data_IF_984209522967
#
_entry.id   IF_984209522967
#
_cell.length_a   1.000
_cell.length_b   1.000
_cell.length_c   1.000
_cell.angle_alpha   90.00
_cell.angle_beta   90.00
_cell.angle_gamma   90.00
#
_symmetry.space_group_name_H-M   'P 1'
#
loop_
_entity.id
_entity.type
_entity.pdbx_description
1 polymer ?
#
# COMPACT_ATOMS: atom_id res chain seq x y z
N UNK A 1 14.77 -1.96 -7.12
CA UNK A 1 13.82 -2.39 -6.23
C UNK A 1 13.63 -2.66 -5.35
N UNK A 2 11.96 -2.20 -5.26
CA UNK A 2 11.13 -1.90 -4.17
C UNK A 2 11.30 -2.78 -3.39
N UNK A 3 12.08 -2.73 -1.81
CA UNK A 3 11.70 -3.25 -0.70
C UNK A 3 11.33 -2.66 0.81
N UNK A 4 10.34 -3.46 1.39
CA UNK A 4 9.85 -3.11 2.47
C UNK A 4 11.28 -2.58 2.99
N UNK A 5 11.92 -2.01 3.41
CA UNK A 5 12.58 -1.22 4.41
C UNK A 5 12.41 -1.04 5.54
N UNK A 6 13.06 -1.34 6.72
CA UNK A 6 12.11 -0.44 8.01
C UNK A 6 12.08 0.58 8.75
N UNK A 7 12.75 1.48 7.70
CA UNK A 7 12.07 3.11 7.96
C UNK A 7 10.84 3.28 7.18
N UNK A 8 10.09 1.99 5.64
CA UNK A 8 9.49 2.52 4.99
C UNK A 8 8.27 1.30 6.05
N UNK A 9 8.62 0.37 6.36
CA UNK A 9 7.94 -0.38 7.81
C UNK A 9 7.49 0.43 9.08
N UNK A 10 8.32 1.74 9.50
CA UNK A 10 7.74 2.02 10.72
C UNK A 10 6.90 3.45 10.27
N UNK A 11 7.07 3.85 9.07
CA UNK A 11 6.18 4.66 8.40
C UNK A 11 4.64 4.28 8.38
N UNK A 12 4.67 2.85 7.67
CA UNK A 12 3.48 2.04 7.67
C UNK A 12 2.46 1.86 9.17
N UNK A 13 3.01 1.45 9.73
CA UNK A 13 3.05 1.20 11.28
C UNK A 13 2.40 2.61 11.80
N UNK A 14 2.93 3.58 11.81
CA UNK A 14 2.57 4.77 12.20
C UNK A 14 1.32 5.49 11.55
N UNK A 15 1.11 5.43 10.20
CA UNK A 15 -0.31 5.46 9.71
C UNK A 15 -1.44 5.17 9.77
N UNK A 16 -1.01 3.22 10.31
CA UNK A 16 -1.66 2.22 10.68
C UNK A 16 -2.44 3.22 12.10
N UNK A 17 -1.28 3.46 12.86
CA UNK A 17 -1.58 4.04 14.96
C UNK A 17 -2.81 4.83 14.99
N UNK A 18 -2.28 6.08 13.95
CA UNK A 18 -2.68 7.26 14.06
C UNK A 18 -4.42 6.78 12.93
N UNK A 19 -4.24 5.76 11.99
CA UNK A 19 -5.83 5.80 12.05
C UNK A 19 -6.15 4.95 12.96
N UNK A 20 -6.00 3.91 13.96
CA UNK A 20 -6.73 3.41 14.94
C UNK A 20 -6.92 4.16 15.90
N UNK A 21 -5.91 4.89 16.60
CA UNK A 21 -6.05 6.34 17.44
C UNK A 21 -7.42 7.44 16.72
N UNK A 22 -7.79 7.33 15.80
CA UNK A 22 -8.89 8.35 15.39
C UNK A 22 -10.55 7.50 14.90
N UNK A 23 -10.19 6.19 15.15
CA UNK A 23 -11.21 5.53 15.15
C UNK A 23 -11.63 4.79 16.44
N UNK A 24 -10.69 5.08 17.34
CA UNK A 24 -11.20 4.74 19.14
C UNK A 24 -10.77 3.50 19.26
N UNK A 25 -9.56 2.72 18.54
CA UNK A 25 -9.24 1.50 18.92
C UNK A 25 -8.17 1.20 19.11
N UNK A 26 -7.58 -0.22 19.94
CA UNK A 26 -6.44 -0.16 20.80
C UNK A 26 -5.93 -1.62 18.93
N UNK A 27 -4.99 -1.70 18.41
CA UNK A 27 -4.71 -2.35 17.14
C UNK A 27 -3.15 -3.19 17.31
N UNK A 28 -2.97 -4.47 17.36
CA UNK A 28 -2.06 -4.69 16.63
C UNK A 28 -1.92 -4.55 15.23
N UNK A 29 -0.67 -4.17 15.06
CA UNK A 29 -0.15 -3.98 13.17
C UNK A 29 1.01 -4.80 13.03
N UNK A 30 1.46 -4.90 11.56
CA UNK A 30 2.19 -5.83 11.27
C UNK A 30 2.56 -5.45 10.04
N UNK A 31 4.13 -5.23 9.70
CA UNK A 31 4.62 -5.42 8.26
C UNK A 31 5.39 -6.54 7.72
N UNK A 32 5.20 -7.05 6.53
CA UNK A 32 6.04 -8.25 6.08
C UNK A 32 6.72 -7.80 5.06
N UNK A 33 7.76 -8.15 4.55
CA UNK A 33 8.60 -7.93 3.32
C UNK A 33 7.98 -8.97 2.02
N UNK A 34 8.59 -8.73 0.61
CA UNK A 34 8.00 -9.53 -0.49
C UNK A 34 8.27 -11.21 0.01
N UNK A 35 8.81 -11.85 0.67
CA UNK A 35 9.23 -12.98 1.10
C UNK A 35 7.96 -13.70 2.17
N UNK A 36 7.00 -12.30 2.73
CA UNK A 36 6.38 -12.91 4.01
C UNK A 36 7.23 -12.95 5.47
N UNK A 37 8.42 -12.05 4.86
CA UNK A 37 9.07 -12.28 6.36
C UNK A 37 9.00 -11.00 7.73
N UNK A 38 8.26 -10.80 8.97
CA UNK A 38 8.54 -10.25 9.19
C UNK A 38 9.25 -8.71 9.40
N UNK A 39 9.08 -7.26 8.86
CA UNK A 39 10.00 -6.55 9.03
C UNK A 39 9.56 -5.51 9.97
N UNK A 40 8.38 -5.18 10.85
CA UNK A 40 8.28 -4.56 11.90
C UNK A 40 6.85 -4.69 12.65
N UNK A 41 6.69 -5.34 13.61
CA UNK A 41 5.42 -5.12 13.96
C UNK A 41 5.35 -4.26 15.55
N UNK A 42 4.08 -3.54 16.09
CA UNK A 42 3.98 -2.86 17.33
C UNK A 42 2.54 -3.52 17.65
N UNK A 43 2.44 -3.31 19.30
CA UNK A 43 0.83 -3.63 19.45
C UNK A 43 0.95 -2.54 20.26
N UNK A 44 -0.26 -1.95 19.90
CA UNK A 44 -0.70 -0.34 20.93
C UNK A 44 -1.46 -1.29 22.16
N UNK A 45 -1.01 -0.41 23.29
CA UNK A 45 -1.81 -0.61 24.74
C UNK A 45 -3.26 -1.16 24.62
N UNK A 46 -3.49 -2.03 25.53
CA UNK A 46 -4.87 -2.40 25.99
C UNK A 46 -5.33 -3.04 24.25
N UNK A 47 -4.91 -3.58 23.30
CA UNK A 47 -5.01 -4.55 22.32
C UNK A 47 -5.14 -5.83 22.72
N UNK A 48 -5.92 -6.89 22.10
CA UNK A 48 -6.12 -7.88 22.75
C UNK A 48 -4.76 -8.65 22.36
N UNK A 49 -4.54 -9.78 23.40
CA UNK A 49 -2.96 -10.36 23.33
C UNK A 49 -3.25 -11.78 21.94
N UNK A 50 -4.04 -11.70 21.55
CA UNK A 50 -4.35 -13.03 20.34
C UNK A 50 -4.06 -12.15 19.11
N UNK A 51 -4.33 -11.03 19.51
CA UNK A 51 -3.59 -9.88 17.74
C UNK A 51 -2.28 -10.00 17.44
N UNK A 52 -1.81 -10.15 18.31
CA UNK A 52 -0.03 -10.20 17.44
C UNK A 52 0.02 -11.60 16.36
N UNK A 53 -0.02 -12.37 16.55
CA UNK A 53 -0.31 -13.78 15.46
C UNK A 53 -0.92 -12.99 14.50
N UNK A 54 -2.43 -12.98 14.69
CA UNK A 54 -3.49 -12.30 13.42
C UNK A 54 -3.19 -11.58 12.80
N UNK A 55 -2.20 -10.24 13.37
CA UNK A 55 -1.78 -9.63 12.84
C UNK A 55 -0.74 -9.34 11.66
N UNK A 56 -0.29 -10.43 12.22
CA UNK A 56 1.59 -11.32 11.41
C UNK A 56 1.02 -11.51 10.47
N UNK A 57 -0.32 -12.94 10.83
CA UNK A 57 -0.31 -13.75 9.91
C UNK A 57 -1.61 -13.31 8.64
N UNK A 58 -2.36 -12.02 8.43
CA UNK A 58 -3.20 -11.22 8.03
C UNK A 58 -1.94 -10.69 6.50
N UNK A 59 -0.94 -10.05 7.48
CA UNK A 59 0.22 -9.85 6.77
C UNK A 59 0.52 -10.64 5.38
N UNK A 60 1.15 -11.92 6.04
CA UNK A 60 1.71 -12.95 5.51
C UNK A 60 0.91 -13.81 4.41
N UNK A 61 -0.47 -13.41 4.83
CA UNK A 61 -1.32 -14.14 3.87
C UNK A 61 -1.67 -13.44 2.42
N UNK A 62 -1.47 -11.76 2.70
CA UNK A 62 -1.81 -11.07 1.80
C UNK A 62 -0.76 -11.23 0.47
N UNK A 63 0.38 -11.44 1.18
CA UNK A 63 1.81 -11.55 0.39
C UNK A 63 1.75 -12.81 -0.20
N UNK A 64 1.59 -14.24 0.56
CA UNK A 64 0.87 -15.41 0.26
C UNK A 64 0.19 -15.52 -0.93
N UNK A 65 -0.90 -15.42 -0.16
CA UNK A 65 -2.13 -15.17 -1.64
C UNK A 65 -2.35 -14.64 -2.68
N UNK A 66 -1.38 -13.04 -2.74
CA UNK A 66 -1.25 -11.77 -3.65
C UNK A 66 -2.94 -11.11 -3.29
N UNK A 67 -3.33 -11.37 -2.79
CA UNK A 67 -4.68 -10.33 -2.53
C UNK A 67 -4.68 -9.83 -1.10
N UNK A 68 -5.94 -9.25 -1.03
CA UNK A 68 -6.66 -8.94 0.30
C UNK A 68 -7.17 -10.20 1.30
N UNK A 69 -6.57 -10.43 2.64
CA UNK A 69 -7.65 -11.14 3.01
C UNK A 69 -9.06 -11.39 2.98
N UNK A 70 -9.87 -9.92 2.99
CA UNK A 70 -10.86 -9.98 3.22
C UNK A 70 -11.92 -10.09 1.66
N UNK A 71 -10.79 -10.63 0.80
CA UNK A 71 -11.66 -11.32 -0.35
C UNK A 71 -11.61 -12.90 -0.28
N UNK A 72 -10.77 -13.59 0.85
CA UNK A 72 -10.84 -14.77 1.44
C UNK A 72 -11.83 -15.01 1.82
N UNK A 73 -12.92 -14.60 2.54
CA UNK A 73 -13.32 -14.81 3.47
C UNK A 73 -14.78 -15.67 2.43
N UNK A 74 -15.15 -15.39 1.47
CA UNK A 74 -16.21 -15.51 0.81
C UNK A 74 -15.99 -16.90 0.00
N UNK A 75 -14.32 -17.21 -0.25
CA UNK A 75 -13.79 -18.09 -1.45
C UNK A 75 -13.56 -19.13 -0.26
N UNK A 76 -13.37 -19.17 1.20
CA UNK A 76 -13.41 -20.25 2.14
C UNK A 76 -13.81 -21.02 2.64
N UNK A 77 -15.33 -19.92 2.29
CA UNK A 77 -16.49 -20.91 3.06
C UNK A 77 -17.04 -21.86 2.46
N UNK A 78 -17.88 -22.65 3.41
CA UNK A 78 -18.29 -24.04 2.44
C UNK A 78 -18.58 -23.69 1.12
N UNK A 79 -18.38 -24.92 0.47
CA UNK A 79 -18.58 -25.11 -1.10
C UNK A 79 -18.33 -23.89 -1.58
N UNK A 80 -17.60 -23.12 -1.45
CA UNK A 80 -16.27 -22.16 -1.73
C UNK A 80 -15.00 -23.01 -2.52
N UNK A 81 -14.56 -22.14 -3.52
CA UNK A 81 -13.48 -22.71 -4.17
C UNK A 81 -12.01 -22.74 -3.56
N UNK A 82 -12.23 -22.10 -2.43
CA UNK A 82 -10.83 -22.37 -1.24
C UNK A 82 -11.26 -22.95 -0.03
N UNK A 83 -12.26 -23.94 0.12
CA UNK A 83 -12.56 -24.42 1.26
C UNK A 83 -11.72 -25.19 1.83
N UNK A 84 -11.36 -24.69 3.02
CA UNK A 84 -10.16 -25.09 4.14
C UNK A 84 -9.02 -24.38 3.62
N UNK A 85 -9.03 -23.79 3.29
CA UNK A 85 -7.47 -22.97 2.83
C UNK A 85 -6.84 -22.34 4.18
N UNK A 86 -8.07 -22.15 5.11
CA UNK A 86 -7.39 -21.59 6.52
C UNK A 86 -6.42 -22.62 7.41
N UNK A 87 -6.78 -24.05 7.15
CA UNK A 87 -6.18 -25.15 7.41
C UNK A 87 -4.80 -25.37 7.03
N UNK A 88 -4.85 -24.69 6.02
CA UNK A 88 -3.06 -25.06 5.29
C UNK A 88 -2.22 -24.00 5.73
N UNK A 89 -0.61 -24.33 5.50
CA UNK A 89 0.46 -23.75 6.26
C UNK A 89 0.45 -23.67 7.29
N UNK A 90 0.21 -24.72 8.03
CA UNK A 90 -0.26 -25.06 9.80
C UNK A 90 -1.26 -24.10 10.47
N UNK A 91 -2.37 -23.95 9.83
CA UNK A 91 -3.37 -22.99 9.77
C UNK A 91 -2.83 -20.65 10.21
N UNK A 92 -1.62 -20.97 9.32
CA UNK A 92 -1.46 -19.50 9.29
C UNK A 92 -2.41 -18.94 8.33
N UNK A 93 -3.18 -19.48 7.19
CA UNK A 93 -3.86 -18.89 6.84
C UNK A 93 -5.31 -18.07 6.72
N UNK A 94 -5.11 -16.83 7.16
CA UNK A 94 -6.24 -16.06 7.86
C UNK A 94 -7.42 -15.38 6.76
N UNK A 95 -8.35 -15.90 6.75
CA UNK A 95 -9.81 -15.52 6.24
C UNK A 95 -10.49 -14.61 6.54
N UNK A 96 -10.36 -13.55 6.97
CA UNK A 96 -10.92 -12.13 7.98
C UNK A 96 -9.99 -11.26 7.23
N UNK A 97 -10.75 -10.51 7.02
CA UNK A 97 -10.37 -9.10 7.03
C UNK A 97 -8.93 -8.06 7.58
N UNK A 98 -8.07 -7.12 6.72
CA UNK A 98 -6.88 -6.67 7.52
C UNK A 98 -5.87 -6.69 7.31
N UNK A 99 -4.96 -8.08 6.42
CA UNK A 99 -4.52 -8.04 5.37
C UNK A 99 -4.20 -7.35 4.19
N UNK A 100 -3.45 -6.82 3.69
CA UNK A 100 -3.75 -5.73 2.25
C UNK A 100 -2.04 -5.60 1.89
N UNK A 101 -2.13 -6.52 0.53
CA UNK A 101 -0.53 -6.36 -0.18
C UNK A 101 -0.04 -4.85 -0.45
N UNK A 102 1.39 -4.87 -0.27
CA UNK A 102 2.01 -3.30 -0.87
C UNK A 102 2.05 -3.47 -2.43
N UNK A 103 1.67 -2.69 -2.88
CA UNK A 103 2.22 -2.64 -4.97
C UNK A 103 3.12 -1.42 -5.02
N UNK A 104 4.37 -1.69 -5.69
CA UNK A 104 5.33 -1.01 -6.10
C UNK A 104 5.52 -1.06 -7.49
N UNK A 105 5.16 -0.56 -8.46
CA UNK A 105 5.25 -0.54 -10.32
C UNK A 105 4.17 -2.12 -10.13
N UNK A 106 3.42 -1.93 -9.82
CA UNK A 106 2.69 -3.64 -10.17
C UNK A 106 3.03 -4.54 -9.71
N UNK A 107 4.00 -4.90 -8.76
CA UNK A 107 5.00 -5.45 -7.74
C UNK A 107 4.25 -6.08 -6.30
N UNK A 108 4.18 -7.03 -6.31
CA UNK A 108 4.09 -6.82 -4.45
C UNK A 108 5.20 -6.84 -3.96
N UNK A 109 5.31 -6.02 -2.72
CA UNK A 109 6.71 -5.39 -2.50
C UNK A 109 6.62 -6.01 -0.76
N UNK A 110 5.62 -6.15 -0.44
CA UNK A 110 4.73 -6.79 1.31
C UNK A 110 3.82 -6.43 1.58
N UNK A 111 3.15 -6.70 2.63
CA UNK A 111 1.88 -6.05 3.19
C UNK A 111 2.02 -5.73 4.59
N UNK A 112 0.65 -4.95 4.66
CA UNK A 112 0.70 -4.73 6.10
C UNK A 112 -0.81 -5.77 6.56
N UNK A 113 -0.42 -5.73 7.82
CA UNK A 113 -2.01 -6.64 8.37
C UNK A 113 -2.40 -5.93 10.09
N UNK A 114 -3.53 -5.98 10.08
CA UNK A 114 -3.84 -5.10 11.34
C UNK A 114 -5.14 -5.93 12.24
N UNK A 115 -5.19 -6.13 13.53
CA UNK A 115 -6.51 -6.92 14.28
C UNK A 115 -6.44 -5.89 15.64
N UNK A 116 -7.72 -5.77 15.67
CA UNK A 116 -7.95 -4.81 16.67
C UNK A 116 -9.53 -5.24 17.54
N UNK A 117 -9.88 -6.52 16.69
CA UNK A 117 -11.11 -7.41 17.11
C UNK A 117 -12.76 -7.36 16.49
N UNK A 118 -12.37 -5.61 15.04
CA UNK A 118 -13.48 -6.16 14.49
C UNK A 118 -12.82 -6.36 12.96
N UNK A 119 -13.75 -6.34 11.88
CA UNK A 119 -13.02 -6.80 10.93
C UNK A 119 -12.98 -5.53 10.00
N UNK A 120 -13.53 -4.80 10.20
CA UNK A 120 -14.12 -3.24 9.33
C UNK A 120 -13.18 -2.57 9.47
N UNK A 121 -12.65 -2.21 10.95
CA UNK A 121 -11.99 -1.34 11.58
C UNK A 121 -10.61 -1.70 11.08
N UNK A 122 -10.28 -3.17 11.01
CA UNK A 122 -8.30 -4.09 10.10
C UNK A 122 -8.75 -3.35 9.33
N UNK A 123 -9.27 -3.73 8.13
CA UNK A 123 -9.14 -3.55 6.83
C UNK A 123 -9.13 -1.74 6.69
N UNK A 124 -9.63 -1.07 7.55
CA UNK A 124 -9.52 0.34 7.48
C UNK A 124 -8.21 0.98 7.94
N UNK A 125 -7.80 0.23 9.22
CA UNK A 125 -6.45 0.69 9.59
C UNK A 125 -5.25 0.41 8.71
N UNK A 126 -5.48 -0.82 8.14
CA UNK A 126 -4.33 -1.66 7.26
C UNK A 126 -4.39 -0.43 5.90
N UNK A 127 -5.71 -0.28 5.51
CA UNK A 127 -5.65 1.14 3.93
C UNK A 127 -5.25 2.02 4.79
N UNK A 128 -5.05 3.02 5.50
CA UNK A 128 -4.60 4.51 5.78
C UNK A 128 -3.48 4.10 5.44
N UNK A 129 -2.33 3.23 6.30
CA UNK A 129 -1.04 2.45 6.14
C UNK A 129 -0.28 2.11 4.53
N UNK A 130 -1.13 1.62 3.15
CA UNK A 130 -1.05 1.67 1.84
C UNK A 130 -1.34 2.80 1.25
N UNK A 131 -2.10 3.55 1.81
CA UNK A 131 -2.55 4.69 1.18
C UNK A 131 -1.70 6.02 1.58
N UNK A 132 -0.96 5.80 2.60
CA UNK A 132 -0.05 6.78 2.95
C UNK A 132 1.17 6.76 1.77
N UNK A 133 1.37 5.49 1.49
CA UNK A 133 2.55 5.10 0.66
C UNK A 133 2.00 5.61 -0.97
N UNK A 134 1.38 5.73 -1.33
CA UNK A 134 0.38 5.55 -2.91
C UNK A 134 0.93 7.54 -3.15
N UNK A 135 0.10 7.74 -1.72
CA UNK A 135 0.08 9.84 -1.61
C UNK A 135 1.24 10.02 -2.03
N UNK A 136 2.77 9.54 -1.57
CA UNK A 136 4.13 9.41 -2.10
C UNK A 136 4.75 9.76 -3.16
N UNK A 137 4.26 8.30 -3.69
CA UNK A 137 4.81 8.18 -5.00
C UNK A 137 3.99 8.84 -6.21
N UNK A 138 2.95 9.55 -5.76
CA UNK A 138 2.34 10.70 -6.52
C UNK A 138 2.87 11.76 -6.67
N UNK A 139 3.39 12.18 -5.07
CA UNK A 139 4.21 13.62 -5.35
C UNK A 139 5.61 13.29 -5.71
N UNK A 140 6.33 12.63 -5.58
CA UNK A 140 7.41 12.18 -6.23
C UNK A 140 7.28 12.46 -7.72
N UNK A 141 6.56 11.76 -7.85
CA UNK A 141 6.40 11.77 -9.83
C UNK A 141 5.64 12.93 -10.25
N UNK A 142 5.08 13.96 -9.77
CA UNK A 142 5.15 15.34 -9.84
C UNK A 142 5.84 16.17 -9.61
N UNK A 143 6.94 15.86 -8.81
CA UNK A 143 8.14 16.76 -8.25
C UNK A 143 9.43 16.32 -9.32
N UNK A 144 8.95 15.37 -9.97
CA UNK A 144 10.04 15.19 -11.58
C UNK A 144 9.96 15.70 -12.19
N UNK A 145 11.30 16.48 -12.23
CA UNK A 145 11.38 17.83 -13.44
C UNK A 145 11.45 17.31 -14.54
N UNK A 146 10.48 18.30 -15.53
CA UNK A 146 10.46 18.06 -16.51
C UNK A 146 11.57 17.67 -17.54
N UNK A 147 11.63 16.52 -18.18
CA UNK A 147 12.18 15.49 -19.43
C UNK A 147 13.31 16.36 -20.16
N UNK A 148 14.39 16.25 -20.61
CA UNK A 148 15.03 17.25 -21.29
C UNK A 148 14.49 17.59 -22.79
N UNK A 149 13.46 16.20 -23.48
CA UNK A 149 12.71 16.37 -24.45
C UNK A 149 11.45 17.34 -24.05
N UNK A 150 11.26 17.26 -23.39
CA UNK A 150 9.92 18.78 -23.05
C UNK A 150 10.36 20.29 -22.24
N UNK A 151 11.80 19.87 -22.01
CA UNK A 151 12.40 21.46 -22.02
C UNK A 151 12.94 21.66 -23.67
N UNK A 152 13.87 20.59 -24.48
CA UNK A 152 14.01 20.62 -25.41
C UNK A 152 12.80 21.46 -26.69
N UNK A 153 11.92 21.11 -26.28
CA UNK A 153 10.66 21.36 -27.24
C UNK A 153 9.91 22.60 -26.45
N UNK A 154 10.05 22.89 -25.45
CA UNK A 154 9.64 24.18 -24.67
C UNK A 154 10.71 25.86 -25.15
N UNK A 155 11.60 25.23 -25.49
CA UNK A 155 13.24 26.18 -25.87
C UNK A 155 12.90 26.40 -27.13
N UNK A 156 12.46 25.19 -28.00
CA UNK A 156 11.95 25.45 -29.67
C UNK A 156 10.73 26.17 -29.74
N UNK A 157 9.81 26.05 -28.76
CA UNK A 157 8.61 26.54 -28.86
C UNK A 157 9.08 28.30 -28.39
N UNK A 158 9.70 28.54 -27.86
CA UNK A 158 9.59 30.09 -26.99
C UNK A 158 11.05 30.72 -27.92
N UNK A 159 12.05 29.73 -29.09
CA UNK A 159 13.05 30.72 -29.69
C UNK A 159 11.85 30.59 -30.68
N UNK A 160 10.87 29.84 -31.33
CA UNK A 160 10.50 30.18 -32.59
C UNK A 160 9.59 31.60 -32.24
N UNK A 161 8.93 31.60 -31.20
CA UNK A 161 8.09 32.88 -30.86
C UNK A 161 8.84 33.86 -30.86
N UNK A 162 9.63 33.96 -30.51
CA UNK A 162 11.11 35.27 -30.31
C UNK A 162 11.63 35.39 -31.77
N UNK A 163 11.91 34.49 -32.32
CA UNK A 163 12.94 35.29 -33.27
C UNK A 163 12.36 34.67 -35.02
N UNK A 164 11.04 33.90 -34.93
CA UNK A 164 10.11 33.63 -36.56
C UNK A 164 8.89 33.91 -36.16
N UNK A 165 8.14 34.33 -34.98
CA UNK A 165 6.96 34.75 -35.19
C UNK A 165 6.42 35.96 -35.68
N UNK A 166 7.70 36.66 -36.10
CA UNK A 166 7.73 37.72 -37.42
C UNK A 166 7.48 37.95 -38.92
N UNK A 167 7.13 36.43 -38.88
CA UNK A 167 7.15 36.14 -40.93
C UNK A 167 5.79 36.17 -41.00
N UNK A 168 4.64 36.18 -40.06
CA UNK A 168 3.50 36.07 -40.49
C UNK A 168 2.94 37.14 -40.56
N UNK A 169 3.27 39.00 -40.33
CA UNK A 169 2.59 40.06 -40.10
C UNK A 169 2.57 40.61 -41.49
N UNK A 170 3.58 39.86 -42.60
CA UNK A 170 3.17 40.84 -43.93
C UNK A 170 2.99 40.24 -44.79
N UNK A 171 2.00 39.25 -45.00
CA UNK A 171 0.94 38.95 -45.83
C UNK A 171 -0.73 39.11 -45.97
N UNK A 172 -1.08 39.97 -45.18
CA UNK A 172 -2.27 40.63 -44.99
C UNK A 172 -2.43 41.98 -45.11
N UNK A 173 -2.72 42.25 -46.70
CA UNK A 173 -3.48 44.14 -47.18
C UNK A 173 -3.96 45.12 -46.01
#
# INVERSE_FOLDING_TARGET
MGFITLAVAKKLLHEAEQRAKRIGVSAVIAVVDEGGHLAACHRMDDSPIASIEHAQDKAWTAVAMKRPTSELASLAAPNGELFGINKTNNGRVVILGGGIPILMNGKIVGAVGSCCGDTDHDIEISQAAVEALKIEEQAESSDAQPTAARQHQNYLQEFYEQHLGLVNDARSN
#
